data_IF_360533808703
#
_entry.id   IF_360533808703
#
_cell.length_a   1.000
_cell.length_b   1.000
_cell.length_c   1.000
_cell.angle_alpha   90.00
_cell.angle_beta   90.00
_cell.angle_gamma   90.00
#
_symmetry.space_group_name_H-M   'P 1'
#
loop_
_entity.id
_entity.type
_entity.pdbx_description
1 polymer ?
#
# COMPACT_ATOMS: atom_id res chain seq x y z
N UNK A 1 -9.72 3.18 -8.10
CA UNK A 1 -9.24 4.11 -7.41
C UNK A 1 -8.07 3.03 -6.24
N UNK A 2 -7.36 2.50 -5.78
CA UNK A 2 -7.03 1.81 -4.75
C UNK A 2 -6.59 2.30 -3.43
N UNK A 3 -7.22 1.16 -2.62
CA UNK A 3 -7.01 1.93 -1.32
C UNK A 3 -6.34 1.55 -0.81
N UNK A 4 -5.11 2.15 -0.21
CA UNK A 4 -3.63 2.11 0.32
C UNK A 4 -4.04 3.36 1.70
N UNK A 5 -3.68 2.33 2.92
CA UNK A 5 -4.17 2.74 4.38
C UNK A 5 -2.40 2.50 4.84
N UNK A 6 -2.27 3.29 5.93
CA UNK A 6 -1.37 3.35 6.73
C UNK A 6 -1.36 3.16 8.17
N UNK A 7 -0.89 1.85 9.30
CA UNK A 7 -0.37 1.75 10.72
C UNK A 7 0.57 2.43 11.26
N UNK A 8 1.16 2.87 11.86
CA UNK A 8 2.01 2.98 12.80
C UNK A 8 1.85 2.54 14.28
N UNK A 9 2.31 1.92 14.75
CA UNK A 9 2.87 1.99 16.45
C UNK A 9 1.49 1.95 16.82
N UNK A 10 0.17 1.05 15.81
CA UNK A 10 -1.30 0.51 16.24
C UNK A 10 -1.96 1.60 15.96
N UNK A 11 -1.55 2.88 15.36
CA UNK A 11 -2.72 3.76 15.00
C UNK A 11 -2.47 4.20 13.27
N UNK A 12 -3.56 4.36 12.95
CA UNK A 12 -3.92 4.41 11.99
C UNK A 12 -3.00 6.19 11.20
N UNK A 13 -2.47 6.27 10.29
CA UNK A 13 -1.86 7.60 9.90
C UNK A 13 -2.20 8.18 8.69
N UNK A 14 -2.68 9.58 8.40
CA UNK A 14 -2.40 9.69 7.04
C UNK A 14 -1.42 10.96 6.79
N UNK A 15 -0.47 10.44 6.08
CA UNK A 15 0.36 11.33 5.46
C UNK A 15 0.10 12.79 5.18
N UNK A 16 -0.75 12.98 5.28
CA UNK A 16 -0.86 14.37 5.20
C UNK A 16 -1.43 15.42 6.46
N UNK A 17 -1.71 14.10 7.38
CA UNK A 17 -1.97 14.54 8.93
C UNK A 17 -0.57 14.33 9.76
N UNK A 18 0.57 13.99 9.13
CA UNK A 18 1.50 13.55 10.35
C UNK A 18 2.24 15.01 10.26
N UNK A 19 2.74 14.40 11.97
CA UNK A 19 4.02 16.50 12.37
C UNK A 19 5.33 16.35 11.89
N UNK A 20 5.51 15.26 11.26
CA UNK A 20 7.03 15.04 10.78
C UNK A 20 6.74 15.40 9.31
N UNK A 21 6.98 16.35 8.45
CA UNK A 21 6.80 17.12 7.31
C UNK A 21 8.12 15.87 6.27
N UNK A 22 9.19 15.17 7.04
CA UNK A 22 10.04 14.55 6.36
C UNK A 22 9.19 13.09 6.08
N UNK A 23 8.47 12.77 7.35
CA UNK A 23 7.96 11.11 7.71
C UNK A 23 7.00 11.06 6.53
N UNK A 24 6.01 12.30 6.41
CA UNK A 24 4.65 12.07 5.38
C UNK A 24 5.20 12.35 4.75
N UNK A 25 6.21 13.24 3.91
CA UNK A 25 6.78 12.99 2.11
C UNK A 25 7.01 11.76 1.86
N UNK A 26 8.11 10.94 2.48
CA UNK A 26 8.17 9.45 2.35
C UNK A 26 7.14 9.06 2.18
N UNK A 27 6.01 8.86 3.35
CA UNK A 27 4.86 8.40 3.05
C UNK A 27 4.27 8.26 2.17
N UNK A 28 4.13 9.74 1.46
CA UNK A 28 3.19 10.02 0.31
C UNK A 28 4.14 9.44 -0.68
N UNK A 29 5.47 9.55 -0.83
CA UNK A 29 6.47 8.78 -2.18
C UNK A 29 6.24 7.70 -2.63
N UNK A 30 6.49 6.57 -1.33
CA UNK A 30 5.80 4.99 -0.79
C UNK A 30 4.29 5.03 -1.74
N UNK A 31 3.10 6.19 -1.33
CA UNK A 31 1.95 5.50 -1.35
C UNK A 31 1.19 6.16 -2.85
N UNK A 32 2.24 6.87 -3.98
CA UNK A 32 2.38 7.29 -5.36
C UNK A 32 3.11 6.40 -5.79
N UNK A 33 4.58 5.43 -5.33
CA UNK A 33 4.78 4.59 -5.92
C UNK A 33 3.96 3.27 -5.95
N UNK A 34 3.39 2.42 -5.07
CA UNK A 34 2.45 1.67 -4.49
C UNK A 34 1.45 2.01 -6.09
N UNK A 35 0.75 3.20 -6.07
CA UNK A 35 -0.68 3.56 -6.70
C UNK A 35 -0.06 3.99 -8.18
N UNK A 36 1.22 4.26 -8.48
CA UNK A 36 2.13 3.79 -10.12
C UNK A 36 1.98 2.42 -10.24
N UNK A 37 2.24 1.64 -9.56
CA UNK A 37 2.97 0.12 -9.82
C UNK A 37 1.30 -0.53 -9.74
N UNK A 38 0.87 -1.24 -8.62
CA UNK A 38 -0.28 -1.50 -8.66
C UNK A 38 -1.66 -0.91 -8.51
N UNK A 39 -1.97 0.15 -8.77
CA UNK A 39 -3.33 1.09 -9.29
C UNK A 39 -3.67 0.69 -10.52
N UNK A 40 -2.74 -0.03 -11.56
CA UNK A 40 -3.03 -0.44 -12.91
C UNK A 40 -3.56 -1.91 -12.69
N UNK A 41 -3.59 -2.97 -11.33
CA UNK A 41 -3.55 -4.10 -11.20
C UNK A 41 -5.34 -3.73 -10.79
N UNK A 42 -6.14 -5.01 -11.50
CA UNK A 42 -7.42 -5.23 -11.26
C UNK A 42 -7.54 -6.84 -10.94
N UNK A 43 -8.85 -7.12 -10.53
CA UNK A 43 -8.96 -8.62 -10.30
C UNK A 43 -9.48 -9.09 -11.90
N UNK A 44 -8.76 -9.47 -13.00
CA UNK A 44 -9.94 -9.98 -13.96
C UNK A 44 -11.24 -10.78 -13.94
N UNK A 45 -11.15 -11.46 -12.86
CA UNK A 45 -12.69 -12.28 -12.66
C UNK A 45 -13.70 -11.43 -12.15
N UNK A 46 -12.98 -10.51 -11.01
CA UNK A 46 -14.27 -9.75 -10.21
C UNK A 46 -14.21 -7.73 -10.44
N UNK A 47 -13.05 -7.60 -11.17
CA UNK A 47 -12.66 -6.51 -11.74
C UNK A 47 -12.16 -5.46 -10.69
N UNK A 48 -12.22 -5.96 -9.51
CA UNK A 48 -12.14 -5.54 -7.93
C UNK A 48 -10.47 -4.70 -8.22
N UNK A 49 -10.40 -3.78 -7.61
CA UNK A 49 -8.81 -3.01 -6.67
C UNK A 49 -8.58 -3.83 -5.66
N UNK A 50 -7.00 -4.19 -5.25
CA UNK A 50 -6.24 -4.75 -4.25
C UNK A 50 -6.52 -3.69 -3.27
N UNK A 51 -6.46 -4.02 -1.96
CA UNK A 51 -6.69 -3.07 -0.67
C UNK A 51 -4.73 -3.48 -0.32
N UNK A 52 -4.26 -2.08 0.19
CA UNK A 52 -3.25 -2.51 0.76
C UNK A 52 -2.78 -1.49 2.29
N UNK A 53 -2.36 -2.44 3.21
CA UNK A 53 -2.41 -2.04 4.34
C UNK A 53 -0.88 -1.86 4.91
N UNK A 54 0.11 -0.49 5.12
CA UNK A 54 1.50 -0.66 5.72
C UNK A 54 1.12 -0.88 6.78
N UNK A 55 1.47 -1.91 7.65
CA UNK A 55 1.57 -1.73 9.13
C UNK A 55 3.03 -1.69 9.94
N UNK A 56 3.19 -0.84 10.42
CA UNK A 56 4.92 -0.83 11.25
C UNK A 56 4.94 -0.48 12.35
N UNK A 57 6.19 -0.19 13.08
CA UNK A 57 6.41 0.29 14.07
C UNK A 57 7.01 1.66 14.03
N UNK A 58 7.45 1.63 12.84
CA UNK A 58 8.01 3.06 12.41
C UNK A 58 8.31 2.77 11.13
N UNK A 59 8.30 3.89 10.16
CA UNK A 59 8.58 4.08 8.50
C UNK A 59 9.83 2.78 7.71
N UNK A 60 10.41 2.70 8.52
CA UNK A 60 11.92 1.99 8.24
C UNK A 60 11.62 0.15 8.25
N UNK A 61 10.44 0.26 9.28
CA UNK A 61 9.80 -1.15 9.32
C UNK A 61 8.20 -1.46 9.22
N UNK A 62 8.19 -0.65 8.15
CA UNK A 62 6.84 -1.13 7.59
C UNK A 62 6.69 -2.15 6.19
N UNK A 63 5.62 -3.13 7.38
CA UNK A 63 5.13 -4.10 6.39
C UNK A 63 4.11 -3.92 5.55
N UNK A 64 4.22 -4.53 4.32
CA UNK A 64 2.99 -4.23 3.46
C UNK A 64 2.01 -5.40 3.41
N UNK A 65 0.59 -5.29 3.94
CA UNK A 65 -0.23 -6.78 3.59
C UNK A 65 -1.13 -5.78 2.63
N UNK A 66 -0.69 -7.05 1.46
CA UNK A 66 -2.33 -6.92 0.79
C UNK A 66 -3.41 -7.74 0.69
N UNK A 67 -4.60 -6.95 0.37
CA UNK A 67 -5.89 -7.90 0.68
C UNK A 67 -6.27 -7.40 -0.56
N UNK A 68 -7.08 -8.82 -1.54
CA UNK A 68 -7.32 -8.84 -2.45
C UNK A 68 -8.61 -9.54 -2.49
N UNK A 69 -9.26 -9.23 -3.76
CA UNK A 69 -10.84 -10.15 -3.63
C UNK A 69 -10.53 -12.01 -3.98
N UNK A 70 -9.32 -12.02 -4.79
CA UNK A 70 -8.85 -13.38 -4.75
C UNK A 70 -7.52 -13.31 -5.13
N UNK A 71 -6.83 -14.74 -5.13
CA UNK A 71 -5.55 -15.26 -4.78
C UNK A 71 -4.65 -14.14 -6.13
N UNK A 72 -5.24 -14.22 -7.54
CA UNK A 72 -4.74 -14.09 -8.30
C UNK A 72 -3.90 -12.46 -8.07
N UNK A 73 -4.97 -11.29 -7.98
CA UNK A 73 -4.92 -9.91 -7.79
C UNK A 73 -4.21 -10.10 -6.36
N UNK A 74 -3.73 -10.75 -5.88
CA UNK A 74 -2.63 -10.78 -4.64
C UNK A 74 -1.25 -10.97 -5.17
N UNK A 75 -1.43 -11.63 -6.15
CA UNK A 75 -0.10 -12.32 -7.10
C UNK A 75 0.66 -11.47 -8.27
N UNK A 76 -0.61 -10.84 -8.86
CA UNK A 76 -0.52 -9.85 -9.73
C UNK A 76 -0.06 -8.83 -9.24
N UNK A 77 -0.26 -8.16 -7.83
CA UNK A 77 0.10 -7.17 -7.21
C UNK A 77 1.30 -7.20 -6.54
N UNK A 78 1.78 -8.79 -5.96
CA UNK A 78 2.98 -9.01 -5.59
C UNK A 78 3.93 -9.44 -6.57
N UNK A 79 3.94 -9.85 -7.91
CA UNK A 79 4.82 -9.48 -9.17
C UNK A 79 5.03 -8.79 -9.44
N UNK A 80 4.14 -7.62 -9.50
CA UNK A 80 4.17 -5.63 -10.01
C UNK A 80 5.21 -5.22 -8.80
N UNK A 81 5.21 -5.33 -7.61
CA UNK A 81 5.96 -4.99 -6.19
C UNK A 81 7.75 -5.54 -6.81
N UNK A 82 7.81 -6.47 -7.25
CA UNK A 82 8.73 -6.50 -7.11
C UNK A 82 9.65 -7.22 -6.27
N UNK A 83 9.08 -8.46 -5.49
CA UNK A 83 9.95 -9.84 -4.96
C UNK A 83 10.32 -10.87 -5.96
N UNK A 84 11.43 -10.24 -6.66
CA UNK A 84 12.42 -11.53 -7.54
C UNK A 84 13.56 -11.94 -6.18
#
# INVERSE_FOLDING_TARGET
MIDIKFEIGGRRVDPRNMRDALEGAMLSAVQDGLRKKVGSCRCPDHGQAPKLLGKGRSLDKLNFEVTGCCEKVIEEVKRKLGSN
#
